data_IF_353621676592
#
_entry.id   IF_353621676592
#
_cell.length_a   1.000
_cell.length_b   1.000
_cell.length_c   1.000
_cell.angle_alpha   90.00
_cell.angle_beta   90.00
_cell.angle_gamma   90.00
#
_symmetry.space_group_name_H-M   'P 1'
#
loop_
_entity.id
_entity.type
_entity.pdbx_description
1 polymer ?
#
# COMPACT_ATOMS: atom_id res chain seq x y z
N UNK A 1 -17.98 -26.22 8.76
CA UNK A 1 -18.58 -24.85 8.25
C UNK A 1 -17.87 -23.78 7.99
N UNK A 2 -18.29 -22.62 7.02
CA UNK A 2 -17.77 -22.77 5.56
C UNK A 2 -17.22 -21.16 6.09
N UNK A 3 -16.32 -20.83 6.65
CA UNK A 3 -15.74 -19.58 6.55
C UNK A 3 -15.36 -18.72 5.09
N UNK A 4 -16.62 -18.60 4.28
CA UNK A 4 -15.85 -17.78 3.06
C UNK A 4 -15.18 -16.49 3.58
N UNK A 5 -14.39 -16.55 2.81
CA UNK A 5 -13.58 -15.07 2.93
C UNK A 5 -14.83 -14.04 1.71
N UNK A 6 -15.19 -13.18 2.50
CA UNK A 6 -16.29 -12.30 1.69
C UNK A 6 -15.37 -12.42 0.42
N UNK A 7 -16.52 -12.44 -0.56
CA UNK A 7 -16.26 -12.52 -1.97
C UNK A 7 -16.44 -11.20 -2.23
N UNK A 8 -14.91 -10.60 -2.24
CA UNK A 8 -14.17 -9.56 -2.80
C UNK A 8 -14.60 -9.36 -4.25
N UNK A 9 -15.53 -9.55 -5.21
CA UNK A 9 -16.30 -9.12 -6.38
C UNK A 9 -15.47 -8.01 -6.42
N UNK A 10 -14.43 -7.81 -6.93
CA UNK A 10 -14.32 -5.95 -7.22
C UNK A 10 -15.00 -5.16 -6.82
N UNK A 11 -15.31 -3.65 -6.30
CA UNK A 11 -16.25 -2.77 -6.21
C UNK A 11 -15.98 -2.14 -7.58
N UNK A 12 -16.79 -2.25 -8.15
CA UNK A 12 -16.97 -1.25 -9.18
C UNK A 12 -16.60 0.07 -8.56
N UNK A 13 -15.20 0.57 -9.01
CA UNK A 13 -14.85 1.99 -8.60
C UNK A 13 -14.40 2.34 -6.89
N UNK A 14 -13.37 1.83 -6.70
CA UNK A 14 -13.22 2.40 -5.32
C UNK A 14 -13.38 4.41 -5.06
N UNK A 15 -14.55 4.35 -4.06
CA UNK A 15 -15.01 5.55 -4.09
C UNK A 15 -13.56 6.50 -3.65
N UNK A 16 -13.41 7.83 -4.52
CA UNK A 16 -12.32 8.46 -4.30
C UNK A 16 -12.00 9.06 -2.95
N UNK A 17 -10.91 9.31 -2.49
CA UNK A 17 -10.77 9.57 -0.82
C UNK A 17 -9.53 10.33 -0.71
N UNK A 18 -9.50 11.46 -0.35
CA UNK A 18 -8.21 12.43 0.24
C UNK A 18 -8.30 12.83 1.37
N UNK A 19 -8.48 12.57 2.23
CA UNK A 19 -8.68 13.16 3.80
C UNK A 19 -8.67 12.29 4.81
N UNK A 20 -8.66 12.63 5.75
CA UNK A 20 -8.73 11.62 6.82
C UNK A 20 -7.86 10.99 7.79
N UNK A 21 -6.21 11.53 6.99
CA UNK A 21 -4.92 11.75 7.75
C UNK A 21 -4.83 12.69 8.54
N UNK A 22 -5.63 13.80 8.59
CA UNK A 22 -5.11 15.04 9.48
C UNK A 22 -3.88 15.86 8.64
N UNK A 23 -3.01 15.33 7.89
CA UNK A 23 -1.98 15.81 7.63
C UNK A 23 -0.47 15.18 7.70
N UNK A 24 -0.76 14.19 8.85
CA UNK A 24 -0.01 13.42 8.84
C UNK A 24 -0.02 11.77 8.40
N UNK A 25 1.30 11.85 7.88
CA UNK A 25 2.06 10.51 7.25
C UNK A 25 1.70 9.37 8.17
N UNK A 26 2.06 8.15 7.39
CA UNK A 26 1.84 7.13 8.18
C UNK A 26 3.44 7.14 9.00
N UNK A 27 3.27 6.60 10.35
CA UNK A 27 4.23 6.36 11.24
C UNK A 27 4.24 4.65 11.76
N UNK A 28 5.51 4.72 11.53
CA UNK A 28 5.89 3.00 11.80
C UNK A 28 4.82 2.24 13.12
N UNK A 29 5.12 2.80 14.21
CA UNK A 29 4.02 2.14 15.31
C UNK A 29 3.25 2.36 15.25
N UNK A 30 2.35 3.07 14.31
CA UNK A 30 0.84 3.21 14.32
C UNK A 30 -0.11 2.29 14.91
N UNK A 31 -0.16 1.32 13.10
CA UNK A 31 -0.43 0.22 12.78
C UNK A 31 -0.60 -0.46 13.96
N UNK A 32 0.66 -0.75 15.08
CA UNK A 32 0.92 -1.97 16.07
C UNK A 32 -0.04 -1.35 16.93
N UNK A 33 -0.43 -0.21 17.38
CA UNK A 33 -1.12 0.36 18.46
C UNK A 33 -2.50 -0.32 18.26
N UNK A 34 -3.01 -0.04 16.87
CA UNK A 34 -4.41 -0.82 16.09
C UNK A 34 -4.66 -2.06 16.87
N UNK A 35 -3.74 -2.98 16.17
CA UNK A 35 -3.45 -4.03 16.23
C UNK A 35 -3.53 -4.46 18.10
N UNK A 36 -2.79 -3.58 18.81
CA UNK A 36 -3.18 -3.96 20.26
C UNK A 36 -4.61 -4.00 21.25
N UNK A 37 -5.45 -2.93 20.29
CA UNK A 37 -6.77 -3.01 20.44
C UNK A 37 -7.68 -4.28 20.24
N UNK A 38 -7.39 -4.86 19.78
CA UNK A 38 -7.77 -5.84 19.01
C UNK A 38 -7.97 -7.02 19.86
N UNK A 39 -9.69 -7.89 20.31
CA UNK A 39 -9.98 -8.10 21.10
C UNK A 39 -10.85 -9.56 20.32
N UNK A 40 -10.61 -11.01 20.20
CA UNK A 40 -11.44 -11.64 19.10
C UNK A 40 -11.00 -11.47 17.84
N UNK A 41 -10.31 -10.62 17.23
CA UNK A 41 -10.21 -10.67 15.97
C UNK A 41 -11.39 -8.91 15.84
N UNK A 42 -11.38 -8.78 16.82
CA UNK A 42 -12.55 -7.51 16.25
C UNK A 42 -12.02 -6.28 17.42
N UNK A 43 -12.29 -4.95 16.30
CA UNK A 43 -11.91 -3.44 17.42
C UNK A 43 -12.96 -2.67 17.29
N UNK A 44 -13.36 -2.36 18.76
CA UNK A 44 -14.11 -1.07 19.05
C UNK A 44 -14.36 -0.16 18.42
N UNK A 45 -14.94 0.75 17.83
CA UNK A 45 -15.21 1.69 16.43
C UNK A 45 -15.36 2.98 17.91
N UNK A 46 -15.22 2.71 19.46
CA UNK A 46 -15.41 3.73 19.89
C UNK A 46 -13.84 3.85 20.76
N UNK A 47 -13.05 3.00 20.06
CA UNK A 47 -11.52 3.40 20.76
C UNK A 47 -10.97 4.64 19.84
N UNK A 48 -11.26 4.81 19.10
CA UNK A 48 -10.89 5.41 18.57
C UNK A 48 -11.60 7.23 18.68
N UNK A 49 -12.65 7.32 19.55
CA UNK A 49 -13.46 8.82 19.21
C UNK A 49 -13.94 8.98 21.02
N UNK A 50 -13.98 7.90 21.85
CA UNK A 50 -13.78 7.90 23.51
C UNK A 50 -13.06 9.25 23.79
N UNK A 51 -13.36 9.46 24.92
CA UNK A 51 -12.27 10.45 25.71
C UNK A 51 -10.92 10.09 26.34
N UNK A 52 -11.06 8.56 26.50
CA UNK A 52 -9.37 7.84 26.29
C UNK A 52 -8.78 7.32 25.48
N UNK A 53 -9.26 7.73 23.96
CA UNK A 53 -8.60 7.69 22.88
C UNK A 53 -6.86 8.57 22.93
N UNK A 54 -7.09 8.95 23.34
CA UNK A 54 -5.47 10.41 23.78
C UNK A 54 -4.49 9.24 24.39
N UNK A 55 -5.32 8.77 25.45
CA UNK A 55 -4.40 8.02 26.51
C UNK A 55 -4.11 6.83 26.19
N UNK A 56 -4.96 5.92 25.37
CA UNK A 56 -4.80 4.42 24.84
C UNK A 56 -4.02 4.42 23.63
N UNK A 57 -4.41 5.51 22.66
CA UNK A 57 -2.95 5.61 21.38
C UNK A 57 -1.48 6.52 21.78
N UNK A 58 -1.71 7.24 22.99
CA UNK A 58 -0.22 7.95 23.57
C UNK A 58 -0.39 9.64 22.05
N UNK A 59 -1.41 9.46 21.87
CA UNK A 59 -1.08 10.93 20.80
C UNK A 59 -1.72 11.55 20.79
N UNK A 60 -1.80 12.69 20.20
CA UNK A 60 -3.18 14.04 20.03
C UNK A 60 -4.01 13.18 19.12
N UNK A 61 -5.45 14.30 19.40
CA UNK A 61 -6.35 14.00 18.81
C UNK A 61 -6.51 13.67 17.55
N UNK A 62 -5.65 14.51 16.87
CA UNK A 62 -6.57 14.24 15.62
C UNK A 62 -4.73 13.27 14.68
N UNK A 63 -4.16 13.04 15.36
CA UNK A 63 -3.29 11.94 15.61
C UNK A 63 -3.95 10.45 15.65
N UNK A 64 -5.15 10.51 16.31
CA UNK A 64 -5.80 9.33 16.21
C UNK A 64 -6.60 8.63 15.10
N UNK A 65 -7.50 10.45 14.25
CA UNK A 65 -8.11 9.76 13.69
C UNK A 65 -7.21 9.83 11.77
N UNK A 66 -5.69 10.24 12.36
CA UNK A 66 -4.82 9.63 11.14
C UNK A 66 -4.69 7.97 11.49
N UNK A 67 -4.33 7.83 12.72
CA UNK A 67 -4.32 6.52 13.28
C UNK A 67 -5.51 5.12 12.20
N UNK A 68 -6.40 6.25 12.56
CA UNK A 68 -7.94 5.35 12.37
C UNK A 68 -7.73 5.09 10.52
N UNK A 69 -7.67 6.57 9.99
CA UNK A 69 -7.05 6.18 8.54
C UNK A 69 -6.35 5.49 7.89
N UNK A 70 -5.39 5.62 8.35
CA UNK A 70 -3.80 4.70 7.88
C UNK A 70 -4.16 2.87 8.15
N UNK A 71 -4.79 2.57 9.06
CA UNK A 71 -5.59 1.45 9.45
C UNK A 71 -6.33 0.88 8.66
N UNK A 72 -7.03 1.64 8.18
CA UNK A 72 -8.10 1.09 7.44
C UNK A 72 -7.28 0.94 5.67
N UNK A 73 -6.85 2.28 5.15
CA UNK A 73 -6.10 2.42 4.27
C UNK A 73 -4.99 1.03 3.93
N UNK A 74 -4.61 0.88 4.90
CA UNK A 74 -3.28 -0.34 4.71
C UNK A 74 -3.92 -1.59 5.02
N UNK A 75 -5.40 -2.12 5.12
CA UNK A 75 -5.81 -3.09 5.54
C UNK A 75 -5.34 -4.01 6.31
N UNK A 76 -5.30 -3.20 7.64
CA UNK A 76 -5.17 -3.60 8.74
C UNK A 76 -6.47 -4.09 9.34
N UNK A 77 -7.39 -3.18 9.58
CA UNK A 77 -8.78 -3.29 10.13
C UNK A 77 -9.51 -3.31 8.59
N UNK A 78 -10.99 -3.87 8.67
CA UNK A 78 -11.62 -2.81 7.59
C UNK A 78 -13.54 -3.09 8.68
N UNK A 79 -14.33 -2.38 7.62
CA UNK A 79 -15.27 -1.57 8.56
C UNK A 79 -16.22 -3.42 8.61
N UNK A 80 -16.88 -3.04 9.67
CA UNK A 80 -18.09 -4.98 10.06
C UNK A 80 -18.63 -4.54 11.25
N UNK A 81 -19.95 -3.72 10.64
CA UNK A 81 -21.21 -3.30 11.66
C UNK A 81 -20.66 -2.43 12.51
N UNK A 82 -20.60 -2.76 13.76
CA UNK A 82 -20.42 -1.28 14.98
C UNK A 82 -19.17 -1.58 15.33
N UNK A 83 -18.23 -2.73 14.57
CA UNK A 83 -16.93 -2.81 14.89
C UNK A 83 -15.61 -2.24 13.86
N UNK A 84 -14.77 -2.57 13.73
CA UNK A 84 -14.22 -2.76 12.77
C UNK A 84 -13.24 -4.66 12.77
N UNK A 85 -13.36 -5.41 11.61
CA UNK A 85 -12.72 -6.17 11.71
C UNK A 85 -11.04 -6.77 11.67
N UNK A 86 -10.56 -6.64 12.54
CA UNK A 86 -9.25 -7.53 12.34
C UNK A 86 -8.42 -7.99 10.91
N UNK A 87 -7.41 -7.66 10.53
CA UNK A 87 -6.72 -8.93 9.53
C UNK A 87 -6.43 -10.05 9.99
N UNK A 88 -6.57 -11.14 9.52
CA UNK A 88 -6.04 -11.79 10.01
C UNK A 88 -4.53 -12.12 9.57
N UNK A 89 -3.55 -11.43 8.43
CA UNK A 89 -2.59 -11.12 7.90
C UNK A 89 -1.88 -10.30 8.66
N UNK A 90 -2.85 -9.10 9.14
CA UNK A 90 -1.95 -8.01 9.77
C UNK A 90 -1.55 -8.31 11.22
N UNK A 91 -2.78 -9.03 12.06
CA UNK A 91 -2.20 -9.38 13.57
C UNK A 91 -1.66 -10.60 13.45
N UNK A 92 -1.29 -11.42 12.56
CA UNK A 92 0.06 -12.21 12.36
C UNK A 92 1.66 -11.68 12.50
N UNK A 93 1.70 -10.43 11.82
CA UNK A 93 2.99 -9.57 11.64
C UNK A 93 2.68 -8.57 12.75
N UNK A 94 1.51 -8.13 12.77
CA UNK A 94 1.83 -7.28 13.87
C UNK A 94 1.60 -7.63 15.45
N UNK A 95 1.56 -8.93 16.01
CA UNK A 95 0.87 -9.03 17.66
C UNK A 95 2.34 -8.84 17.99
N UNK A 96 2.35 -8.87 19.57
CA UNK A 96 3.36 -9.14 19.83
C UNK A 96 4.80 -10.33 20.24
N UNK A 97 3.94 -11.56 19.19
CA UNK A 97 4.66 -12.72 19.14
C UNK A 97 4.49 -12.68 17.65
N UNK A 98 4.55 -11.69 17.08
CA UNK A 98 4.02 -11.94 15.44
C UNK A 98 5.74 -11.54 14.30
N UNK A 99 5.56 -11.71 13.48
CA UNK A 99 6.49 -11.74 12.36
C UNK A 99 7.48 -10.34 12.24
N UNK A 100 6.54 -9.47 12.42
CA UNK A 100 7.42 -8.11 12.64
C UNK A 100 6.48 -7.11 13.67
N UNK A 101 6.04 -7.01 14.99
CA UNK A 101 5.90 -6.65 15.97
C UNK A 101 5.92 -4.80 15.54
N UNK A 102 6.99 -4.28 15.20
CA UNK A 102 7.46 -2.81 15.56
C UNK A 102 7.38 -2.52 14.02
N UNK A 103 7.08 -3.23 13.20
CA UNK A 103 7.18 -3.04 11.63
C UNK A 103 8.66 -2.24 11.21
N UNK A 104 9.71 -3.19 11.98
CA UNK A 104 10.63 -2.66 11.67
C UNK A 104 11.64 -3.80 10.04
N UNK A 105 10.89 -4.21 9.79
CA UNK A 105 11.25 -5.10 8.33
C UNK A 105 10.64 -4.47 7.57
N UNK A 106 11.56 -4.19 6.65
CA UNK A 106 11.15 -3.23 5.29
C UNK A 106 10.37 -3.80 4.47
N UNK A 107 9.42 -5.12 4.39
CA UNK A 107 8.62 -5.68 3.71
C UNK A 107 7.00 -5.21 4.68
N UNK A 108 7.24 -4.53 6.23
CA UNK A 108 6.19 -4.20 6.25
C UNK A 108 5.53 -2.79 5.75
N UNK A 109 6.90 -1.72 5.58
CA UNK A 109 6.37 -0.92 4.28
C UNK A 109 5.92 -1.01 2.84
N UNK A 110 6.67 -2.06 2.64
CA UNK A 110 6.28 -2.75 1.34
C UNK A 110 5.19 -3.15 1.02
N UNK A 111 4.40 -3.52 2.15
CA UNK A 111 3.13 -4.41 2.38
C UNK A 111 2.19 -2.87 2.52
N UNK A 112 2.38 -2.17 3.50
CA UNK A 112 1.71 -1.17 3.31
C UNK A 112 1.58 0.11 1.98
N UNK A 113 2.40 -0.11 1.57
CA UNK A 113 2.69 0.67 0.05
C UNK A 113 2.42 -0.03 -0.77
N UNK A 114 1.88 -1.11 -1.00
CA UNK A 114 1.20 -1.86 -1.76
C UNK A 114 -0.59 -2.08 -1.58
N UNK A 115 -0.81 -1.80 -0.35
CA UNK A 115 -2.08 -2.03 -0.14
C UNK A 115 -2.60 -0.25 -0.56
N UNK A 116 -1.73 0.59 -0.28
CA UNK A 116 -2.28 2.18 -0.78
C UNK A 116 -1.84 2.27 -2.27
N UNK A 117 -0.77 2.00 -3.33
CA UNK A 117 -0.96 2.14 -4.18
C UNK A 117 -0.83 1.72 -5.25
N UNK A 118 -1.29 0.22 -4.92
CA UNK A 118 -1.48 -0.74 -5.31
C UNK A 118 -3.34 -1.31 -5.28
N UNK A 119 -3.47 -1.68 -3.69
CA UNK A 119 -5.32 -1.63 -4.05
C UNK A 119 -6.23 -0.61 -4.26
N UNK A 120 -5.51 0.89 -3.87
CA UNK A 120 -6.67 1.77 -3.78
C UNK A 120 -7.60 2.10 -2.36
N UNK A 121 -7.09 1.62 -1.43
CA UNK A 121 -7.84 1.38 -0.28
C UNK A 121 -8.36 3.20 0.64
N UNK A 122 -9.10 3.86 -0.09
CA UNK A 122 -8.74 5.19 0.95
C UNK A 122 -7.25 5.94 1.12
N UNK A 123 -6.84 6.00 -0.43
CA UNK A 123 -5.61 6.21 -0.76
C UNK A 123 -5.12 6.78 -2.01
N UNK A 124 -6.68 7.90 -2.67
CA UNK A 124 -6.56 8.34 -4.47
C UNK A 124 -4.94 8.61 -4.87
N UNK A 125 -4.81 9.38 -3.91
CA UNK A 125 -3.61 10.23 -4.16
C UNK A 125 -2.41 9.44 -4.26
N UNK A 126 -2.07 8.43 -3.60
CA UNK A 126 -1.47 7.18 -3.60
C UNK A 126 -1.08 6.71 -5.15
N UNK A 127 -2.56 6.56 -4.62
CA UNK A 127 -2.33 5.64 -6.57
C UNK A 127 -2.29 5.91 -7.59
N UNK A 128 -2.72 7.07 -8.02
CA UNK A 128 -2.64 8.14 -8.79
C UNK A 128 -0.72 8.31 -9.24
N UNK A 129 -0.73 8.58 -7.55
CA UNK A 129 1.12 9.22 -7.95
C UNK A 129 1.86 8.17 -8.39
N UNK A 130 1.90 7.27 -7.80
CA UNK A 130 2.17 5.77 -8.65
C UNK A 130 2.28 5.11 -9.71
N UNK A 131 0.72 5.44 -10.49
CA UNK A 131 0.18 4.87 -11.49
C UNK A 131 0.21 5.98 -12.76
N UNK A 132 -0.10 7.13 -12.31
CA UNK A 132 -0.27 8.00 -13.13
C UNK A 132 0.45 9.26 -13.22
N UNK A 133 1.40 9.39 -12.71
CA UNK A 133 2.68 10.34 -12.77
C UNK A 133 3.66 9.36 -13.57
N UNK A 134 3.83 9.87 -14.87
CA UNK A 134 5.11 9.57 -15.83
C UNK A 134 6.20 10.53 -15.76
N UNK A 135 5.73 12.01 -15.45
CA UNK A 135 7.13 12.49 -15.71
C UNK A 135 8.42 12.14 -15.05
N UNK A 136 9.38 12.32 -15.71
CA UNK A 136 11.49 11.95 -15.10
C UNK A 136 10.97 12.46 -13.49
N UNK A 137 10.65 14.20 -13.59
CA UNK A 137 10.48 14.87 -12.52
C UNK A 137 9.59 15.90 -12.56
N UNK A 138 9.31 16.05 -11.41
CA UNK A 138 8.10 17.03 -10.86
C UNK A 138 7.82 17.57 -9.55
N UNK A 139 7.77 19.02 -9.27
CA UNK A 139 7.19 19.33 -8.29
C UNK A 139 5.69 19.12 -8.13
N UNK A 140 5.55 19.80 -6.52
CA UNK A 140 3.74 19.14 -6.30
C UNK A 140 2.98 20.70 -6.82
N UNK A 141 3.38 21.84 -6.91
CA UNK A 141 2.59 22.64 -7.75
C UNK A 141 1.85 22.08 -9.43
N UNK A 142 3.29 21.53 -9.98
CA UNK A 142 2.63 21.10 -11.32
C UNK A 142 1.85 19.64 -11.17
N UNK A 143 1.79 18.82 -10.04
CA UNK A 143 0.96 17.95 -9.84
C UNK A 143 -0.62 18.28 -9.43
N UNK A 144 -0.86 19.21 -9.21
CA UNK A 144 -1.83 19.78 -8.27
C UNK A 144 -3.16 19.60 -9.78
N UNK A 145 -3.02 20.37 -10.30
CA UNK A 145 -4.36 20.37 -11.58
C UNK A 145 -4.37 18.60 -12.40
N UNK A 146 -3.04 18.23 -12.60
CA UNK A 146 -3.40 17.20 -13.21
C UNK A 146 -3.79 16.12 -12.04
N UNK A 147 -3.75 16.34 -10.73
CA UNK A 147 -4.45 15.37 -9.63
C UNK A 147 -5.76 16.06 -9.81
N UNK A 148 -6.06 16.99 -9.16
CA UNK A 148 -7.49 17.25 -9.63
C UNK A 148 -8.60 17.19 -10.40
N UNK A 149 -8.02 17.03 -11.80
CA UNK A 149 -8.50 16.46 -13.12
C UNK A 149 -9.04 14.79 -13.06
N UNK A 150 -7.99 14.22 -12.53
CA UNK A 150 -8.17 12.65 -11.72
C UNK A 150 -9.71 12.76 -11.09
N UNK A 151 -9.02 13.54 -9.64
CA UNK A 151 -10.78 13.40 -9.21
C UNK A 151 -12.00 13.71 -9.37
N UNK A 152 -11.77 14.57 -10.26
CA UNK A 152 -12.99 15.07 -11.12
C UNK A 152 -13.75 13.67 -12.33
N UNK A 153 -12.78 12.85 -12.33
CA UNK A 153 -12.90 11.72 -12.76
C UNK A 153 -13.42 10.84 -12.78
N UNK A 154 -12.86 10.31 -11.36
CA UNK A 154 -13.38 9.55 -10.34
C UNK A 154 -14.62 9.88 -9.80
N UNK A 155 -14.90 10.79 -9.53
CA UNK A 155 -15.93 11.42 -9.05
C UNK A 155 -16.77 12.64 -9.21
N UNK A 156 -17.32 12.80 -10.38
CA UNK A 156 -17.68 14.19 -10.86
C UNK A 156 -18.97 14.85 -9.98
N UNK A 157 -19.79 14.27 -8.96
CA UNK A 157 -20.16 14.80 -8.39
C UNK A 157 -20.09 15.41 -6.89
N UNK A 158 -18.99 15.14 -6.63
CA UNK A 158 -17.94 15.73 -5.35
C UNK A 158 -16.72 16.55 -5.61
N UNK A 159 -16.71 17.63 -6.14
CA UNK A 159 -15.76 18.42 -6.24
C UNK A 159 -15.26 19.12 -4.65
N UNK A 160 -14.24 18.59 -5.02
CA UNK A 160 -13.10 18.70 -3.50
C UNK A 160 -12.67 20.00 -4.00
N UNK A 161 -11.82 20.57 -2.37
CA UNK A 161 -11.48 22.17 -2.43
C UNK A 161 -10.16 21.78 -2.94
N UNK A 162 -9.54 22.86 -3.96
CA UNK A 162 -7.68 22.85 -3.91
C UNK A 162 -6.86 22.51 -2.94
N UNK A 163 -7.22 23.37 -2.23
CA UNK A 163 -6.97 22.96 -0.55
C UNK A 163 -6.69 21.68 0.15
N UNK A 164 -7.91 20.92 -0.19
CA UNK A 164 -8.27 19.81 0.32
C UNK A 164 -7.01 18.94 -1.01
N UNK A 165 -7.09 19.01 -1.75
CA UNK A 165 -6.26 18.09 -2.86
C UNK A 165 -4.55 18.62 -2.62
N UNK A 166 -4.23 19.52 -2.16
CA UNK A 166 -2.76 19.92 -2.07
C UNK A 166 -2.35 19.62 -0.89
N UNK A 167 -3.13 19.69 0.21
CA UNK A 167 -2.67 18.96 1.45
C UNK A 167 -2.39 17.30 1.43
N UNK A 168 -3.45 16.89 0.69
CA UNK A 168 -3.46 15.55 0.64
C UNK A 168 -2.27 15.10 -0.25
N UNK A 169 -2.13 15.81 -1.29
CA UNK A 169 -0.67 15.33 -1.93
C UNK A 169 0.49 15.95 -1.32
N UNK A 170 0.40 17.15 -0.78
CA UNK A 170 1.86 17.35 0.15
C UNK A 170 1.76 15.80 1.51
N UNK A 171 0.87 15.84 1.96
CA UNK A 171 1.01 14.52 2.87
C UNK A 171 1.34 13.00 2.36
N UNK A 172 0.93 12.58 1.09
CA UNK A 172 1.96 11.68 0.15
C UNK A 172 3.37 11.92 -0.26
N UNK A 173 3.30 12.80 -0.77
CA UNK A 173 4.82 13.41 -1.18
C UNK A 173 5.91 13.22 0.47
N UNK A 174 5.31 13.90 1.32
CA UNK A 174 5.76 13.37 2.94
C UNK A 174 5.94 11.93 3.17
N UNK A 175 5.09 11.50 2.81
CA UNK A 175 5.20 10.06 3.19
C UNK A 175 6.53 8.77 2.60
N UNK A 176 7.12 9.54 1.52
CA UNK A 176 7.91 9.35 1.03
C UNK A 176 9.39 9.62 1.25
N UNK A 177 9.13 11.52 0.70
CA UNK A 177 10.28 12.12 1.21
C UNK A 177 10.04 12.71 2.19
N UNK A 178 10.20 12.99 4.02
CA UNK A 178 10.56 13.48 4.99
C UNK A 178 11.34 14.65 4.29
N UNK A 179 10.65 15.75 4.89
CA UNK A 179 11.51 17.14 5.48
C UNK A 179 12.95 16.93 5.69
N UNK A 180 13.97 17.61 5.08
CA UNK A 180 15.45 17.20 6.10
C UNK A 180 15.71 18.29 7.06
N UNK A 181 14.64 19.33 7.03
CA UNK A 181 14.65 20.61 7.79
C UNK A 181 14.03 21.42 8.22
N UNK A 182 13.78 21.88 9.14
CA UNK A 182 12.59 23.13 9.81
C UNK A 182 11.30 22.92 10.12
N UNK A 183 11.56 21.59 10.71
CA UNK A 183 9.69 20.96 11.55
C UNK A 183 9.86 21.59 12.46
N UNK A 184 8.42 21.10 13.37
CA UNK A 184 8.10 21.12 14.94
C UNK A 184 8.91 19.53 15.26
N UNK A 185 9.17 18.90 16.38
CA UNK A 185 9.56 17.64 17.23
C UNK A 185 8.81 16.93 16.59
N UNK A 186 7.28 16.65 16.40
CA UNK A 186 6.62 15.69 15.78
C UNK A 186 6.62 15.47 14.56
N UNK A 187 7.63 16.48 13.55
CA UNK A 187 7.43 16.69 12.40
C UNK A 187 8.51 15.50 12.42
N UNK A 188 9.92 15.35 13.14
CA UNK A 188 10.73 14.77 13.40
C UNK A 188 10.86 13.26 13.74
N UNK A 189 9.11 12.40 13.40
CA UNK A 189 9.10 11.04 12.75
C UNK A 189 9.39 10.74 11.98
N UNK A 190 10.03 10.18 11.47
CA UNK A 190 10.20 9.54 10.23
C UNK A 190 8.83 8.18 9.82
N UNK A 191 8.65 9.02 8.42
CA UNK A 191 7.15 8.36 7.76
C UNK A 191 7.91 6.59 7.42
N UNK A 192 7.16 5.64 8.18
CA UNK A 192 6.93 4.51 7.41
C UNK A 192 7.69 4.15 6.18
N UNK A 193 6.83 4.58 5.10
CA UNK A 193 7.08 4.84 3.83
C UNK A 193 8.74 5.18 3.43
N UNK A 194 9.13 6.11 4.58
CA UNK A 194 10.12 6.61 4.00
C UNK A 194 11.45 6.06 3.85
N UNK A 195 11.48 5.29 4.40
CA UNK A 195 12.43 3.94 4.25
C UNK A 195 12.34 3.47 3.01
N UNK A 196 11.73 3.09 1.67
CA UNK A 196 11.53 2.72 0.84
C UNK A 196 12.37 3.21 0.17
N UNK A 197 12.32 4.47 -0.30
CA UNK A 197 13.59 4.82 -1.12
C UNK A 197 12.87 5.56 -2.77
N UNK A 198 11.75 5.18 -3.19
CA UNK A 198 10.85 5.33 -3.54
C UNK A 198 10.65 6.82 -4.30
N UNK A 199 10.78 7.60 -3.78
CA UNK A 199 10.85 9.26 -4.05
C UNK A 199 12.13 10.00 -3.68
N UNK A 200 12.88 10.55 -4.48
CA UNK A 200 13.62 11.83 -3.92
C UNK A 200 13.90 12.81 -3.96
N UNK A 201 14.26 13.65 -3.21
CA UNK A 201 13.85 15.01 -3.74
C UNK A 201 15.20 15.50 -4.20
N UNK A 202 15.52 15.95 -5.80
CA UNK A 202 16.73 16.13 -6.52
C UNK A 202 16.94 17.60 -6.18
N UNK A 203 16.62 18.59 -5.80
CA UNK A 203 16.53 20.00 -5.47
C UNK A 203 15.27 20.22 -4.72
N UNK A 204 15.28 21.38 -4.26
CA UNK A 204 14.48 22.05 -3.24
C UNK A 204 12.82 21.94 -3.47
N UNK A 205 12.09 21.02 -3.19
CA UNK A 205 10.44 20.52 -3.85
C UNK A 205 10.62 20.46 -5.01
N UNK A 206 11.26 19.79 -5.77
CA UNK A 206 11.50 19.04 -7.01
C UNK A 206 11.99 17.42 -6.80
N UNK A 207 11.12 16.04 -7.03
CA UNK A 207 11.41 14.97 -6.89
C UNK A 207 11.32 14.00 -8.12
N UNK A 208 11.63 13.16 -8.15
CA UNK A 208 11.70 12.20 -8.77
C UNK A 208 12.03 10.60 -8.70
N UNK A 209 11.22 9.98 -9.07
CA UNK A 209 10.86 8.37 -8.51
C UNK A 209 12.18 7.77 -8.83
N UNK A 210 12.73 6.65 -8.15
CA UNK A 210 13.98 5.99 -8.33
C UNK A 210 13.36 4.57 -8.64
N UNK A 211 13.75 4.77 -9.87
CA UNK A 211 13.61 3.02 -11.08
C UNK A 211 13.94 2.47 -10.96
N UNK A 212 13.86 0.88 -11.08
CA UNK A 212 15.18 0.29 -11.23
C UNK A 212 15.13 -0.93 -10.42
N UNK A 213 16.39 -1.74 -9.62
CA UNK A 213 16.01 -2.93 -8.90
C UNK A 213 15.53 -1.93 -7.18
N UNK A 214 15.08 -2.85 -6.16
CA UNK A 214 14.57 -2.85 -5.07
C UNK A 214 15.70 -3.48 -4.18
N UNK A 215 16.46 -3.43 -3.72
CA UNK A 215 17.60 -4.06 -2.73
C UNK A 215 16.41 -4.82 -1.38
N UNK A 216 15.63 -3.68 -0.85
CA UNK A 216 14.64 -4.37 0.25
C UNK A 216 13.36 -4.78 0.47
N UNK A 217 12.90 -5.10 -1.39
CA UNK A 217 11.85 -5.47 -2.09
C UNK A 217 11.99 -7.18 -2.24
N UNK A 218 11.54 -7.97 -0.84
CA UNK A 218 11.74 -9.12 -0.52
C UNK A 218 10.63 -9.92 -1.84
N UNK A 219 10.82 -11.27 -2.29
CA UNK A 219 10.21 -12.06 -3.55
C UNK A 219 9.19 -12.46 -2.70
N UNK A 220 8.84 -12.75 -1.67
CA UNK A 220 7.64 -13.03 -1.09
C UNK A 220 6.46 -11.67 -1.06
N UNK A 221 7.25 -10.64 -0.92
CA UNK A 221 5.92 -9.33 -1.09
C UNK A 221 5.17 -9.12 -2.43
N UNK A 222 6.81 -9.00 -3.33
CA UNK A 222 6.51 -8.98 -5.08
C UNK A 222 5.66 -10.39 -5.29
N UNK A 223 5.64 -11.40 -4.75
CA UNK A 223 4.91 -12.79 -5.44
C UNK A 223 3.54 -13.00 -4.97
N UNK A 224 3.59 -12.34 -3.96
CA UNK A 224 1.92 -11.76 -3.17
C UNK A 224 1.43 -10.86 -3.99
N UNK A 225 1.64 -9.33 -3.99
CA UNK A 225 1.68 -8.32 -4.92
C UNK A 225 0.72 -8.65 -6.20
N UNK A 226 1.91 -9.90 -7.03
CA UNK A 226 1.61 -10.29 -8.06
C UNK A 226 0.42 -10.89 -8.43
N UNK A 227 0.35 -11.59 -7.18
CA UNK A 227 -1.27 -12.77 -7.15
C UNK A 227 -2.02 -11.81 -7.12
N UNK A 228 -1.91 -11.07 -6.44
CA UNK A 228 -3.13 -9.93 -5.15
C UNK A 228 -3.90 -9.40 -6.29
N UNK A 229 -2.50 -8.24 -7.22
CA UNK A 229 -3.23 -7.95 -8.78
C UNK A 229 -3.71 -8.49 -9.77
N UNK A 230 -3.24 -10.00 -9.85
CA UNK A 230 -3.80 -11.00 -11.08
C UNK A 230 -5.06 -11.62 -10.62
N UNK A 231 -5.42 -12.25 -9.51
CA UNK A 231 -6.55 -12.28 -8.47
C UNK A 231 -8.05 -11.03 -8.99
N UNK A 232 -7.44 -9.95 -8.82
CA UNK A 232 -8.03 -8.59 -9.08
C UNK A 232 -8.63 -7.92 -10.60
N UNK A 233 -7.60 -8.45 -11.88
CA UNK A 233 -7.59 -7.94 -13.31
C UNK A 233 -8.17 -8.98 -14.12
N UNK A 234 -7.63 -10.44 -13.98
CA UNK A 234 -7.78 -11.45 -14.26
C UNK A 234 -7.98 -12.82 -13.74
N UNK A 235 -8.54 -13.06 -13.07
CA UNK A 235 -8.78 -14.02 -11.73
C UNK A 235 -9.24 -15.31 -12.59
N UNK A 236 -10.08 -15.26 -13.50
CA UNK A 236 -10.39 -16.27 -14.37
C UNK A 236 -9.29 -16.99 -15.36
N UNK A 237 -8.42 -16.10 -15.47
CA UNK A 237 -7.01 -16.61 -16.50
C UNK A 237 -5.90 -17.63 -15.81
N UNK A 238 -5.18 -18.55 -16.70
CA UNK A 238 -4.19 -19.34 -16.42
C UNK A 238 -2.88 -18.77 -16.78
N UNK A 239 -2.93 -17.36 -17.17
CA UNK A 239 -1.74 -16.39 -17.65
C UNK A 239 -1.94 -15.43 -17.38
N UNK A 240 -0.51 -14.28 -17.38
CA UNK A 240 -0.90 -13.18 -17.31
C UNK A 240 0.57 -12.63 -18.35
N UNK A 241 0.21 -11.79 -19.06
CA UNK A 241 1.54 -10.95 -19.69
C UNK A 241 2.19 -10.03 -19.18
N UNK A 242 3.79 -10.12 -19.56
CA UNK A 242 4.53 -9.13 -18.95
C UNK A 242 3.97 -7.65 -18.88
N UNK A 243 3.46 -7.19 -20.09
CA UNK A 243 3.34 -5.78 -20.33
C UNK A 243 1.86 -5.45 -19.09
N UNK A 244 1.00 -6.50 -19.00
CA UNK A 244 0.28 -6.44 -17.98
C UNK A 244 1.07 -6.03 -16.48
N UNK A 245 1.69 -7.27 -16.09
CA UNK A 245 2.49 -6.73 -15.02
C UNK A 245 3.94 -5.38 -14.75
N UNK A 246 3.89 -5.14 -15.96
CA UNK A 246 4.77 -3.91 -15.87
C UNK A 246 4.13 -2.66 -15.65
N UNK A 247 2.82 -2.41 -16.42
CA UNK A 247 2.63 -1.39 -17.23
C UNK A 247 1.26 -1.13 -17.28
N UNK A 248 0.37 -2.03 -16.81
CA UNK A 248 -1.04 -1.81 -16.09
C UNK A 248 -1.14 -0.54 -14.51
N UNK A 249 -2.11 -0.17 -14.63
CA UNK A 249 -2.33 0.54 -13.37
C UNK A 249 -2.67 -0.45 -12.29
N UNK A 250 -2.30 -0.09 -11.15
CA UNK A 250 -1.83 -1.10 -9.90
C UNK A 250 -1.01 -2.04 -10.14
N UNK A 251 -0.27 -2.31 -11.31
CA UNK A 251 0.23 -3.65 -11.38
C UNK A 251 2.18 -3.60 -10.77
N UNK A 252 2.69 -4.48 -10.25
CA UNK A 252 3.58 -4.85 -9.31
C UNK A 252 4.46 -3.91 -9.95
N UNK A 253 4.80 -3.62 -11.70
CA UNK A 253 5.86 -2.60 -12.50
C UNK A 253 5.77 -1.56 -12.24
N UNK A 254 4.67 -0.84 -11.63
CA UNK A 254 4.51 0.58 -11.75
C UNK A 254 4.43 0.94 -10.22
N UNK A 255 3.59 -0.07 -9.27
CA UNK A 255 3.74 0.52 -7.71
C UNK A 255 4.87 0.33 -7.38
N UNK A 256 5.83 -0.79 -7.33
CA UNK A 256 7.27 -0.34 -6.89
C UNK A 256 8.58 0.30 -7.99
N UNK A 257 7.99 0.50 -8.66
CA UNK A 257 8.74 1.33 -9.53
C UNK A 257 9.94 0.75 -10.40
N UNK A 258 9.70 -0.78 -10.83
CA UNK A 258 11.02 -1.03 -11.16
C UNK A 258 10.96 -1.14 -12.30
N UNK A 259 12.06 -1.44 -13.23
CA UNK A 259 12.61 -1.32 -14.62
C UNK A 259 12.15 -2.60 -15.43
N UNK A 260 12.23 -2.98 -16.37
CA UNK A 260 11.76 -4.00 -17.32
C UNK A 260 12.81 -5.52 -16.65
N UNK A 261 13.79 -4.80 -16.26
CA UNK A 261 15.09 -6.17 -16.32
C UNK A 261 14.90 -6.60 -14.78
N UNK A 262 14.34 -5.55 -13.93
CA UNK A 262 14.45 -6.03 -12.64
C UNK A 262 13.09 -6.87 -12.72
N UNK A 263 11.96 -6.17 -13.03
CA UNK A 263 10.62 -7.16 -13.50
C UNK A 263 11.21 -8.39 -13.40
N UNK A 264 11.45 -8.52 -14.95
CA UNK A 264 12.09 -9.55 -15.94
C UNK A 264 12.71 -10.48 -14.66
N UNK A 265 13.83 -9.96 -14.27
CA UNK A 265 14.76 -10.93 -12.58
C UNK A 265 13.82 -11.46 -11.77
N UNK A 266 12.94 -10.97 -11.11
CA UNK A 266 11.72 -11.05 -10.12
C UNK A 266 11.18 -12.21 -10.78
N UNK A 267 10.53 -12.20 -11.75
CA UNK A 267 9.52 -13.15 -12.85
C UNK A 267 10.00 -14.80 -12.75
N UNK A 268 11.51 -14.69 -13.36
CA UNK A 268 12.44 -15.74 -13.25
C UNK A 268 12.56 -16.70 -12.00
N UNK A 269 12.39 -15.75 -10.92
CA UNK A 269 13.14 -16.42 -9.63
C UNK A 269 11.25 -17.03 -8.99
N UNK A 270 9.87 -16.46 -9.84
CA UNK A 270 8.71 -17.17 -9.10
C UNK A 270 9.14 -18.65 -9.15
N UNK A 271 9.60 -19.25 -9.94
CA UNK A 271 9.55 -21.09 -9.85
C UNK A 271 9.75 -21.49 -9.16
N UNK A 272 10.96 -20.89 -8.39
CA UNK A 272 12.01 -21.32 -7.60
C UNK A 272 11.50 -21.08 -5.83
N UNK A 273 10.83 -19.73 -5.90
CA UNK A 273 10.59 -19.29 -4.85
C UNK A 273 8.85 -20.18 -4.41
N UNK A 274 8.05 -20.18 -5.50
CA UNK A 274 6.57 -20.62 -5.13
C UNK A 274 6.48 -22.35 -5.84
N UNK A 275 7.55 -23.23 -5.57
CA UNK A 275 7.49 -24.39 -5.86
C UNK A 275 6.45 -24.62 -7.06
N UNK A 276 6.93 -23.85 -8.29
CA UNK A 276 6.77 -24.08 -9.92
C UNK A 276 5.01 -24.03 -9.49
N UNK A 277 4.77 -22.87 -8.55
CA UNK A 277 3.04 -22.48 -8.88
C UNK A 277 3.52 -21.08 -9.56
N UNK A 278 3.91 -20.83 -9.76
CA UNK A 278 4.13 -19.61 -10.67
C UNK A 278 5.05 -20.23 -12.05
N UNK A 279 5.28 -20.11 -12.89
CA UNK A 279 6.76 -19.93 -14.17
C UNK A 279 6.29 -19.20 -14.95
N UNK A 280 7.33 -18.10 -15.21
CA UNK A 280 7.58 -17.64 -16.01
C UNK A 280 8.47 -17.99 -17.42
N UNK A 281 7.38 -17.82 -18.62
CA UNK A 281 7.84 -18.05 -19.80
C UNK A 281 8.49 -16.88 -21.15
N UNK A 282 9.29 -17.03 -21.54
CA UNK A 282 9.65 -16.40 -22.48
C UNK A 282 10.15 -17.11 -24.31
N UNK A 283 8.98 -17.26 -24.44
CA UNK A 283 9.29 -18.30 -26.00
C UNK A 283 8.42 -17.54 -27.00
N UNK A 284 9.55 -17.46 -27.91
CA UNK A 284 8.80 -17.02 -29.28
C UNK A 284 7.89 -15.66 -29.28
N UNK A 285 8.41 -14.69 -28.63
CA UNK A 285 8.24 -13.64 -28.38
C UNK A 285 6.51 -13.34 -27.56
N UNK A 286 6.42 -14.20 -26.80
CA UNK A 286 5.71 -14.50 -26.00
C UNK A 286 6.09 -14.56 -24.44
N UNK A 287 5.87 -13.40 -23.60
CA UNK A 287 6.40 -13.07 -22.64
C UNK A 287 5.19 -13.08 -21.00
N UNK A 288 4.95 -14.08 -20.59
CA UNK A 288 3.82 -14.44 -19.51
C UNK A 288 4.15 -14.70 -18.40
N UNK A 289 3.75 -14.80 -17.04
CA UNK A 289 3.95 -15.92 -15.96
C UNK A 289 2.43 -16.77 -16.46
N UNK A 290 2.76 -17.87 -16.28
CA UNK A 290 1.10 -19.27 -15.78
C UNK A 290 1.60 -19.51 -14.39
N UNK A 291 -0.03 -19.39 -13.98
CA UNK A 291 -0.02 -20.07 -12.58
C UNK A 291 -0.72 -20.92 -12.22
N UNK A 292 -0.35 -22.17 -11.35
CA UNK A 292 -1.40 -23.25 -10.77
C UNK A 292 -2.34 -22.75 -9.86
N UNK A 293 -3.06 -23.47 -9.68
CA UNK A 293 -3.56 -23.42 -8.26
C UNK A 293 -2.70 -23.15 -7.06
N UNK A 294 -3.24 -22.02 -6.47
CA UNK A 294 -2.80 -21.07 -5.48
C UNK A 294 -3.73 -21.77 -4.27
N UNK A 295 -3.02 -21.89 -3.04
CA UNK A 295 -4.39 -22.12 -1.70
C UNK A 295 -4.31 -20.35 -1.08
N UNK A 296 -4.89 -21.19 -0.10
CA UNK A 296 -4.61 -19.53 0.57
C UNK A 296 -3.34 -19.36 1.96
N UNK A 297 -3.24 -20.77 1.91
CA UNK A 297 -1.71 -20.85 2.68
C UNK A 297 -0.42 -20.23 1.51
N UNK A 298 -0.65 -21.36 0.05
CA UNK A 298 0.25 -20.50 -0.83
C UNK A 298 0.67 -19.02 -0.62
N UNK A 299 -0.59 -18.38 -0.58
CA UNK A 299 -0.25 -16.63 -0.42
C UNK A 299 0.04 -16.42 0.78
N UNK A 300 -0.32 -16.59 2.25
CA UNK A 300 0.26 -16.46 3.36
C UNK A 300 1.91 -16.77 3.79
N UNK A 301 2.28 -17.81 2.89
CA UNK A 301 3.75 -17.72 3.03
C UNK A 301 4.69 -17.00 2.04
N UNK A 302 3.88 -16.73 1.12
CA UNK A 302 4.73 -15.65 -0.01
C UNK A 302 5.20 -14.30 1.08
N UNK A 303 4.31 -14.32 2.28
CA UNK A 303 4.28 -13.10 2.76
C UNK A 303 5.23 -13.51 4.06
N UNK A 304 5.27 -14.38 4.53
CA UNK A 304 5.41 -15.21 5.77
C UNK A 304 7.28 -15.27 5.66
N UNK A 305 7.54 -15.79 4.64
CA UNK A 305 8.96 -15.57 3.91
C UNK A 305 9.78 -14.59 3.58
N UNK A 306 8.62 -13.17 3.60
CA UNK A 306 9.11 -12.07 3.33
C UNK A 306 10.56 -11.25 4.88
N UNK A 307 9.68 -11.88 5.94
CA UNK A 307 9.81 -11.94 7.40
C UNK A 307 11.00 -12.86 8.39
N UNK A 308 11.32 -13.97 7.30
CA UNK A 308 12.28 -14.96 7.55
C UNK A 308 13.70 -14.02 7.34
#
# INVERSE_FOLDING_TARGET
MTSMMPDQSAPKTTPAHFSGHETFPLRQMWLKKVCHEAIDGQISKTVFTDGNAIATFGVGKNMVASIRHWALACGVMSEAGDHFKMSSLAYEILKDSGLDPYAENPSSAWLAHWQLAGRCYRSTTWYWLFNHVTAPSFTRQELEEPLARYARQLDPKHRLSASTLSRDLETCLRSYAPRVAGGSPEDFAEPLLGELGLLQEIHKGQYAFRRGPKASLHDGIFAYALVDFWNREAGGQSSLAFETIAYADGSPGRVFKLDEESIAQRLIALSDFTNRKLEWTDSAGLRQVHRKDLTKDDHKNMIRRAYD
#
